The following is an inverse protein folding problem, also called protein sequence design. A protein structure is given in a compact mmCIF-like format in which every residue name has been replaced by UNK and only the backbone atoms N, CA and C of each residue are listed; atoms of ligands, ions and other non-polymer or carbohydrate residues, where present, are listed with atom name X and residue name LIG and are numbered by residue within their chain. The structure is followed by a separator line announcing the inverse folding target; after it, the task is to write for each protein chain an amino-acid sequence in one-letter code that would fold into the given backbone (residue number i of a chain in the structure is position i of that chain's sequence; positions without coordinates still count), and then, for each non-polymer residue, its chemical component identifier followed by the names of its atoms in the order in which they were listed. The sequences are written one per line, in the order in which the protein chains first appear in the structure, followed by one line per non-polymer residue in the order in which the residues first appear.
data_IF_962586082126
#
_entry.id   IF_962586082126
#
_cell.length_a   1.000
_cell.length_b   1.000
_cell.length_c   1.000
_cell.angle_alpha   90.00
_cell.angle_beta   90.00
_cell.angle_gamma   90.00
#
_symmetry.space_group_name_H-M   'P 1'
#
loop_
_entity.id
_entity.type
_entity.pdbx_description
1 polymer ?
#
# COMPACT_ATOMS: atom_id res chain seq x y z
N UNK A 1 13.01 15.27 11.89
CA UNK A 1 12.67 14.66 9.95
C UNK A 1 13.83 15.70 9.65
N UNK A 2 14.74 15.25 8.34
CA UNK A 2 15.54 15.51 7.77
C UNK A 2 14.71 16.56 6.54
N UNK A 3 13.70 17.29 6.26
CA UNK A 3 13.09 17.47 5.60
C UNK A 3 13.14 17.19 4.07
N UNK A 4 13.98 16.16 3.64
CA UNK A 4 13.73 15.12 2.37
C UNK A 4 12.31 14.11 2.00
N UNK A 5 11.51 14.88 1.02
CA UNK A 5 10.44 14.35 0.38
C UNK A 5 10.87 12.87 0.48
N UNK A 6 9.80 11.77 0.57
CA UNK A 6 10.20 10.15 0.41
C UNK A 6 8.78 9.82 -0.90
N UNK A 7 9.42 9.06 -1.82
CA UNK A 7 8.56 8.48 -3.08
C UNK A 7 7.97 7.03 -2.16
N UNK A 8 6.41 6.69 -1.98
CA UNK A 8 6.66 4.90 -1.62
C UNK A 8 6.05 4.82 -2.94
N UNK A 9 6.11 3.61 -3.10
CA UNK A 9 5.73 3.08 -4.47
C UNK A 9 5.67 1.37 -4.13
N UNK A 10 5.03 0.77 -4.83
CA UNK A 10 4.62 -0.87 -4.71
C UNK A 10 4.54 -1.38 -5.41
N UNK A 11 4.94 -2.70 -6.10
CA UNK A 11 4.21 -3.31 -7.15
C UNK A 11 3.19 -3.92 -6.43
N UNK A 12 1.99 -4.25 -7.51
CA UNK A 12 0.65 -5.05 -7.34
C UNK A 12 0.21 -5.32 -8.16
N UNK A 13 -0.01 -7.01 -8.15
CA UNK A 13 -0.44 -7.52 -9.34
C UNK A 13 0.24 -7.47 -10.61
N UNK A 14 -0.39 -6.29 -11.45
CA UNK A 14 -0.22 -6.10 -12.45
C UNK A 14 -0.54 -4.69 -12.87
N UNK A 15 0.21 -3.71 -11.49
CA UNK A 15 -0.20 -2.28 -11.62
C UNK A 15 0.85 -2.21 -10.40
N UNK A 16 0.67 -0.80 -9.94
CA UNK A 16 1.69 -0.51 -8.47
C UNK A 16 0.36 1.04 -7.89
N UNK A 17 0.89 1.02 -6.19
CA UNK A 17 0.45 1.36 -5.60
C UNK A 17 1.37 2.81 -4.92
N UNK A 18 0.92 3.97 -5.27
CA UNK A 18 2.37 5.49 -5.02
C UNK A 18 1.45 6.18 -3.86
N UNK A 19 2.71 6.64 -3.04
CA UNK A 19 2.41 8.15 -1.95
C UNK A 19 3.43 8.76 -1.54
N UNK A 20 3.36 10.38 -2.07
CA UNK A 20 4.40 11.09 -1.25
C UNK A 20 4.33 11.83 -0.35
N UNK A 21 5.40 11.30 0.24
CA UNK A 21 4.99 12.05 1.95
C UNK A 21 6.18 13.15 1.40
N UNK A 22 5.62 14.56 1.93
CA UNK A 22 6.39 15.76 1.35
C UNK A 22 6.65 16.23 2.82
N UNK A 23 7.73 17.27 3.04
CA UNK A 23 7.92 18.30 4.46
C UNK A 23 7.08 19.13 4.68
N UNK A 24 6.64 19.03 6.06
CA UNK A 24 5.05 19.95 6.45
C UNK A 24 4.07 19.23 5.83
N UNK A 25 3.86 18.52 5.80
CA UNK A 25 2.74 17.04 5.12
C UNK A 25 2.52 16.35 5.93
N UNK A 26 1.87 15.10 6.00
CA UNK A 26 1.47 14.14 6.57
C UNK A 26 2.40 13.15 6.57
N UNK A 27 3.14 13.10 7.36
CA UNK A 27 4.82 11.92 7.47
C UNK A 27 3.96 10.46 7.52
N UNK A 28 5.26 9.85 6.97
CA UNK A 28 5.19 8.44 6.60
C UNK A 28 4.05 7.52 8.41
N UNK A 29 4.77 8.01 9.43
CA UNK A 29 4.36 7.13 10.52
C UNK A 29 3.03 7.14 11.05
N UNK A 30 2.46 8.96 10.47
CA UNK A 30 1.41 9.63 11.05
C UNK A 30 0.29 9.10 9.90
N UNK A 31 0.63 8.73 8.60
CA UNK A 31 -0.68 7.65 7.80
C UNK A 31 -0.21 6.09 8.41
N UNK A 32 0.81 5.39 8.12
CA UNK A 32 0.85 3.71 8.48
C UNK A 32 0.66 3.47 9.78
N UNK A 33 1.42 4.56 10.70
CA UNK A 33 1.35 4.06 11.70
C UNK A 33 2.19 2.56 12.61
N UNK A 34 3.32 2.30 11.68
CA UNK A 34 4.20 1.08 11.97
C UNK A 34 5.00 0.95 13.20
N UNK A 35 4.84 1.89 13.53
CA UNK A 35 6.01 1.84 15.13
C UNK A 35 5.40 1.03 16.51
N UNK A 36 6.14 0.64 16.98
CA UNK A 36 5.70 -0.48 17.99
C UNK A 36 4.40 -1.83 17.68
N UNK A 37 4.25 -1.83 16.58
CA UNK A 37 3.47 -2.79 15.80
C UNK A 37 3.91 -4.52 15.85
N UNK A 38 3.61 -5.48 16.34
CA UNK A 38 4.03 -6.77 15.37
C UNK A 38 4.46 -6.44 14.08
N UNK A 39 5.29 -7.24 13.28
CA UNK A 39 5.23 -7.60 12.44
C UNK A 39 4.26 -7.79 11.26
N UNK A 40 3.34 -8.89 11.79
CA UNK A 40 2.70 -9.47 11.00
C UNK A 40 1.35 -7.96 10.74
N UNK A 41 1.32 -7.19 11.97
CA UNK A 41 0.74 -6.04 12.17
C UNK A 41 1.22 -5.06 11.37
N UNK A 42 2.35 -4.32 11.05
CA UNK A 42 3.29 -3.65 9.92
C UNK A 42 2.62 -4.00 8.84
N UNK A 43 2.66 -4.87 8.51
CA UNK A 43 2.26 -5.13 7.12
C UNK A 43 0.83 -5.55 6.64
N UNK A 44 -0.03 -5.62 7.49
CA UNK A 44 -1.37 -5.78 7.59
C UNK A 44 -2.22 -3.68 7.44
N UNK A 45 -1.42 -3.05 8.19
CA UNK A 45 -1.42 -1.46 8.18
C UNK A 45 -0.67 -0.89 7.26
N UNK A 46 0.55 -1.79 6.36
CA UNK A 46 1.42 -1.15 5.35
C UNK A 46 0.14 -1.50 3.81
N UNK A 47 -0.57 -2.65 4.11
CA UNK A 47 -0.48 -2.88 2.78
C UNK A 47 -2.26 -2.33 2.68
N UNK A 48 -3.07 -1.80 3.66
CA UNK A 48 -4.49 -1.45 3.94
C UNK A 48 -3.92 -0.28 3.25
N UNK A 49 -2.73 0.75 3.94
CA UNK A 49 -2.40 2.01 3.76
C UNK A 49 -2.24 2.13 2.66
N UNK A 50 -1.70 1.41 1.73
CA UNK A 50 -1.15 1.75 0.69
C UNK A 50 -1.82 1.14 -0.82
N UNK A 51 -2.92 0.21 -0.35
CA UNK A 51 -3.50 -0.39 -1.64
C UNK A 51 -5.01 -0.21 -1.31
N UNK A 52 -5.84 0.76 -0.95
CA UNK A 52 -7.10 1.29 -0.19
C UNK A 52 -8.02 0.49 -1.18
N UNK A 53 -7.81 1.00 -2.81
CA UNK A 53 -8.65 0.81 -3.55
C UNK A 53 -8.85 -0.82 -4.01
N UNK A 54 -7.76 -1.50 -4.00
CA UNK A 54 -7.90 -3.40 -3.93
C UNK A 54 -8.22 -3.42 -5.34
N UNK A 55 -7.39 -2.69 -6.49
CA UNK A 55 -8.43 -2.76 -8.24
C UNK A 55 -7.42 -4.53 -8.50
N UNK A 56 -6.47 -4.96 -7.72
CA UNK A 56 -6.31 -6.15 -8.14
C UNK A 56 -7.06 -6.90 -7.59
N UNK A 57 -7.66 -6.83 -6.86
CA UNK A 57 -8.46 -8.29 -5.89
C UNK A 57 -9.49 -9.12 -6.50
N UNK A 58 -9.94 -8.72 -8.02
CA UNK A 58 -10.97 -9.85 -8.67
C UNK A 58 -10.27 -10.72 -9.77
N UNK A 59 -8.82 -10.73 -10.05
CA UNK A 59 -7.88 -11.19 -10.67
C UNK A 59 -7.06 -12.11 -9.40
N UNK A 60 -6.67 -12.09 -8.63
CA UNK A 60 -6.49 -12.47 -7.63
C UNK A 60 -7.20 -14.20 -7.00
N UNK A 61 -7.44 -14.61 -8.30
CA UNK A 61 -7.60 -16.24 -7.89
C UNK A 61 -7.41 -17.29 -7.42
N UNK A 62 -5.91 -17.32 -7.04
CA UNK A 62 -5.22 -17.87 -6.08
C UNK A 62 -5.35 -17.02 -4.69
N UNK A 63 -5.61 -17.04 -3.52
CA UNK A 63 -5.53 -17.03 -2.19
C UNK A 63 -4.13 -17.42 -1.60
N UNK A 64 -3.48 -18.34 -1.82
CA UNK A 64 -2.42 -19.07 -1.33
C UNK A 64 -0.71 -18.01 -2.49
N UNK A 65 -1.56 -17.14 -3.75
CA UNK A 65 -0.03 -16.38 -4.08
C UNK A 65 -0.05 -15.23 -3.21
N UNK A 66 -0.95 -14.64 -2.18
CA UNK A 66 -0.56 -13.88 -1.35
C UNK A 66 -0.33 -14.35 -0.34
N UNK A 67 0.82 -15.06 0.34
CA UNK A 67 1.39 -15.87 1.24
C UNK A 67 2.02 -14.41 2.12
N UNK A 68 1.46 -13.35 2.92
CA UNK A 68 1.86 -12.22 3.72
C UNK A 68 2.46 -13.06 4.73
N UNK A 69 2.36 -13.74 5.84
CA UNK A 69 3.02 -14.70 6.02
C UNK A 69 4.70 -15.31 6.22
N UNK A 70 5.30 -15.71 4.83
CA UNK A 70 6.49 -15.65 3.99
C UNK A 70 6.58 -14.39 3.41
N UNK A 71 6.48 -13.11 3.56
CA UNK A 71 6.48 -11.62 2.71
C UNK A 71 6.74 -11.72 1.41
N UNK A 72 5.97 -13.18 0.81
CA UNK A 72 5.23 -12.86 -0.45
C UNK A 72 4.77 -11.87 -0.87
N UNK A 73 4.47 -11.11 -1.69
CA UNK A 73 3.39 -10.32 -2.51
C UNK A 73 3.51 -10.72 -3.64
N UNK A 74 2.21 -10.99 -3.99
CA UNK A 74 2.26 -11.59 -5.35
C UNK A 74 2.26 -9.99 -6.60
N UNK A 75 3.60 -10.40 -6.96
CA UNK A 75 3.72 -9.22 -7.95
C UNK A 75 4.62 -9.67 -9.56
N UNK A 76 4.30 -9.06 -10.21
CA UNK A 76 4.63 -9.27 -12.14
C UNK A 76 5.51 -8.88 -12.03
N UNK A 77 6.55 -9.00 -13.39
CA UNK A 77 7.40 -8.03 -13.92
C UNK A 77 7.15 -6.46 -14.02
N UNK A 78 5.49 -7.07 -14.85
CA UNK A 78 4.84 -5.78 -15.24
C UNK A 78 4.69 -4.53 -14.52
N UNK A 79 4.14 -5.15 -12.86
CA UNK A 79 4.02 -3.93 -11.77
C UNK A 79 5.37 -3.85 -11.09
N UNK A 80 6.34 -4.23 -11.91
CA UNK A 80 7.55 -4.00 -10.96
C UNK A 80 8.24 -2.56 -11.73
N UNK A 81 8.07 -2.63 -13.49
CA UNK A 81 8.21 -1.57 -14.15
C UNK A 81 7.44 -0.27 -14.37
N UNK A 82 6.03 -0.94 -13.79
CA UNK A 82 4.99 -0.02 -13.52
C UNK A 82 5.48 0.78 -12.40
N UNK A 83 5.77 0.14 -11.26
CA UNK A 83 5.78 0.59 -10.00
C UNK A 83 7.26 1.39 -10.32
N UNK A 84 8.09 1.40 -10.82
CA UNK A 84 9.50 1.95 -11.01
C UNK A 84 9.21 3.32 -11.93
N UNK A 85 8.71 3.34 -13.21
CA UNK A 85 8.26 4.85 -14.04
C UNK A 85 7.55 5.11 -13.14
N UNK A 86 6.45 4.96 -12.03
CA UNK A 86 5.91 5.79 -10.90
C UNK A 86 6.71 6.78 -9.94
N UNK A 87 7.54 5.47 -9.35
CA UNK A 87 8.19 5.98 -8.27
C UNK A 87 9.60 7.33 -9.05
N UNK A 88 9.92 6.98 -10.37
CA UNK A 88 10.80 7.79 -11.13
C UNK A 88 10.49 9.20 -11.60
N UNK A 89 8.84 8.87 -11.91
CA UNK A 89 8.01 10.50 -12.50
C UNK A 89 7.85 11.19 -11.05
N UNK A 90 7.26 10.68 -10.05
CA UNK A 90 7.21 11.34 -9.06
C UNK A 90 8.35 11.97 -8.46
N UNK A 91 9.60 11.34 -8.19
CA UNK A 91 11.02 11.80 -7.95
C UNK A 91 10.91 13.24 -9.10
N UNK A 92 11.09 12.68 -9.76
CA UNK A 92 11.14 14.06 -11.28
C UNK A 92 10.50 15.07 -10.91
N UNK A 93 9.27 15.06 -10.83
CA UNK A 93 7.77 16.30 -10.37
C UNK A 93 8.56 17.00 -9.42
N UNK A 94 8.98 16.02 -8.15
CA UNK A 94 9.65 16.97 -6.76
C UNK A 94 11.16 17.53 -6.86
N UNK A 95 11.69 16.82 -7.75
CA UNK A 95 13.55 17.56 -7.84
C UNK A 95 13.21 18.86 -8.64
N UNK A 96 12.13 18.95 -9.78
CA UNK A 96 11.79 19.56 -10.80
C UNK A 96 10.56 20.57 -10.09
N UNK A 97 10.15 21.12 -9.26
CA UNK A 97 9.58 21.85 -8.31
C UNK A 97 7.83 21.59 -9.16
N UNK A 98 7.39 20.88 -10.05
CA UNK A 98 6.30 20.81 -10.84
C UNK A 98 4.86 20.47 -10.30
N UNK A 99 4.42 21.44 -9.89
CA UNK A 99 2.98 21.05 -9.22
C UNK A 99 1.53 20.48 -10.80
N UNK A 100 0.48 20.12 -10.20
CA UNK A 100 0.73 19.56 -8.77
C UNK A 100 1.15 18.21 -8.49
N UNK A 101 1.92 18.06 -7.21
CA UNK A 101 2.03 17.16 -6.11
C UNK A 101 1.11 16.69 -5.18
N UNK A 102 0.75 15.22 -5.46
CA UNK A 102 -0.18 14.49 -4.69
C UNK A 102 0.78 14.20 -3.45
N UNK A 103 0.34 14.64 -2.31
CA UNK A 103 1.42 14.09 -1.38
C UNK A 103 -0.01 13.85 -0.30
N UNK A 104 0.49 12.54 1.08
CA UNK A 104 -0.43 11.74 2.26
C UNK A 104 -1.19 13.19 1.94
N UNK A 105 -2.29 13.05 2.73
CA UNK A 105 -2.99 11.50 2.65
C UNK A 105 -3.55 11.42 1.35
N UNK A 106 -3.14 11.80 0.32
CA UNK A 106 -3.97 10.93 -1.36
C UNK A 106 -2.77 10.31 -1.88
N UNK A 107 -3.13 9.30 -2.25
CA UNK A 107 -2.24 8.24 -3.33
C UNK A 107 -3.20 7.68 -4.40
N UNK A 108 -2.13 7.13 -5.53
CA UNK A 108 -2.70 6.70 -6.39
C UNK A 108 -2.22 5.19 -7.08
N UNK A 109 -3.57 4.37 -7.18
CA UNK A 109 -3.37 3.48 -7.79
C UNK A 109 -3.50 3.10 -8.91
N UNK A 110 -2.38 2.33 -10.09
CA UNK A 110 -2.58 2.00 -11.61
C UNK A 110 -2.36 0.75 -11.72
N UNK A 111 -3.49 0.02 -12.49
CA UNK A 111 -4.05 -1.34 -12.69
C UNK A 111 -3.91 -1.46 -14.23
N UNK A 112 -2.69 -1.92 -14.97
CA UNK A 112 -2.34 -2.14 -16.30
C UNK A 112 -3.99 -3.43 -16.76
N UNK A 113 -4.24 -4.31 -16.11
CA UNK A 113 -4.55 -5.34 -15.93
C UNK A 113 -5.85 -4.96 -16.37
N UNK A 114 -6.69 -4.17 -15.64
CA UNK A 114 -8.05 -3.59 -15.32
C UNK A 114 -8.60 -2.39 -16.44
N UNK A 115 -7.45 -1.86 -16.56
CA UNK A 115 -7.28 -0.41 -17.25
C UNK A 115 -7.61 0.63 -16.29
N UNK A 116 -7.32 0.61 -14.95
CA UNK A 116 -8.04 1.18 -13.78
C UNK A 116 -6.89 2.23 -13.45
N UNK A 117 -6.94 3.46 -13.10
CA UNK A 117 -6.51 4.52 -11.76
C UNK A 117 -7.54 5.02 -11.12
N UNK A 118 -6.99 4.92 -9.85
CA UNK A 118 -7.85 5.16 -8.46
C UNK A 118 -6.75 6.08 -7.48
N UNK A 119 -7.75 7.04 -7.76
CA UNK A 119 -7.35 8.54 -6.88
C UNK A 119 -7.56 8.14 -5.01
N UNK A 120 -6.74 7.72 -4.43
CA UNK A 120 -7.48 7.53 -3.29
C UNK A 120 -7.52 8.48 -2.03
N UNK A 121 -8.02 8.94 -1.41
CA UNK A 121 -8.25 9.73 -0.32
C UNK A 121 -8.13 9.48 1.21
N UNK A 122 -7.04 9.21 2.07
CA UNK A 122 -7.42 8.58 3.82
C UNK A 122 -6.49 9.54 4.59
N UNK A 123 -8.37 10.88 5.20
CA UNK A 123 -8.02 11.54 6.08
C UNK A 123 -7.66 10.85 7.45
N UNK A 124 -6.69 11.30 8.09
CA UNK A 124 -5.60 10.73 8.99
C UNK A 124 -4.99 9.61 8.77
N UNK A 125 -4.95 9.14 7.25
CA UNK A 125 -4.28 8.24 7.25
C UNK A 125 -4.66 6.74 8.04
N UNK A 126 -3.84 5.55 8.38
CA UNK A 126 -4.43 4.43 9.14
C UNK A 126 -4.96 4.70 11.05
N UNK A 127 -5.39 5.99 11.04
CA UNK A 127 -5.89 6.46 12.09
C UNK A 127 -7.41 7.08 11.64
N UNK A 128 -7.65 6.70 10.29
CA UNK A 128 -9.61 6.91 9.65
C UNK A 128 -10.08 5.84 10.93
N UNK A 129 -11.20 6.16 10.99
CA UNK A 129 -12.34 5.08 11.32
C UNK A 129 -12.63 4.07 10.62
N UNK A 130 -12.85 4.45 9.59
CA UNK A 130 -13.15 3.41 8.65
C UNK A 130 -12.00 2.75 7.98
N UNK A 131 -10.85 3.24 7.87
CA UNK A 131 -9.92 2.32 7.51
C UNK A 131 -9.41 1.36 8.85
N UNK A 132 -9.52 1.93 10.49
CA UNK A 132 -9.40 0.62 11.40
C UNK A 132 -9.83 -0.49 11.44
N UNK A 133 -11.63 0.04 11.16
CA UNK A 133 -12.65 -1.08 10.89
C UNK A 133 -11.84 -2.33 9.80
N UNK A 134 -11.51 -1.56 8.66
CA UNK A 134 -10.62 -2.55 7.81
C UNK A 134 -9.77 -3.72 8.18
N UNK A 135 -8.48 -2.77 8.86
CA UNK A 135 -7.55 -3.62 9.54
C UNK A 135 -8.13 -4.10 10.65
N UNK A 136 -8.91 -4.17 10.94
CA UNK A 136 -9.17 -5.13 12.53
C UNK A 136 -10.18 -6.14 11.57
N UNK A 137 -10.84 -6.03 10.37
CA UNK A 137 -11.75 -7.28 10.03
C UNK A 137 -10.19 -8.49 9.38
N UNK A 138 -9.12 -7.02 8.82
CA UNK A 138 -7.79 -8.32 8.19
C UNK A 138 -7.37 -9.16 9.27
N UNK A 139 -7.06 -8.61 10.59
CA UNK A 139 -6.57 -9.33 11.22
C UNK A 139 -7.37 -10.31 11.76
N UNK A 140 -8.47 -10.25 12.12
CA UNK A 140 -9.39 -11.41 12.54
C UNK A 140 -9.30 -12.31 11.29
N UNK A 141 -9.47 -12.08 10.18
CA UNK A 141 -9.21 -13.07 9.09
C UNK A 141 -7.92 -13.51 8.70
N UNK A 142 -6.83 -13.08 9.01
CA UNK A 142 -5.20 -13.65 9.14
C UNK A 142 -5.53 -14.51 10.10
N UNK A 143 -5.90 -13.96 11.40
CA UNK A 143 -5.80 -15.29 12.92
C UNK A 143 -5.77 -16.23 12.84
N UNK A 144 -7.36 -16.07 12.25
CA UNK A 144 -8.41 -17.42 11.61
C UNK A 144 -7.81 -18.31 10.69
N UNK A 145 -7.08 -18.01 9.46
CA UNK A 145 -6.57 -18.78 8.25
C UNK A 145 -4.95 -19.55 9.36
N UNK A 146 -4.40 -18.65 9.65
CA UNK A 146 -2.97 -18.95 10.66
C UNK A 146 -3.79 -20.47 11.71
N UNK A 147 -4.83 -20.36 12.89
CA UNK A 147 -5.34 -21.43 13.23
C UNK A 147 -5.34 -22.98 12.67
N UNK A 148 -6.42 -22.49 11.15
CA UNK A 148 -6.72 -23.29 10.24
C UNK A 148 -5.94 -24.11 9.54
N UNK A 149 -4.89 -23.44 9.38
CA UNK A 149 -2.75 -24.06 9.06
C UNK A 149 -2.53 -25.13 10.14
N UNK A 150 -2.41 -24.32 11.41
CA UNK A 150 -1.94 -24.94 12.33
C UNK A 150 -2.50 -26.32 12.80
N UNK A 151 -4.07 -26.69 13.09
CA UNK A 151 -5.01 -27.64 12.88
C UNK A 151 -5.14 -28.79 11.92
N UNK A 152 -4.29 -28.34 10.66
CA UNK A 152 -4.62 -29.20 9.57
C UNK A 152 -2.86 -30.02 9.40
N UNK A 153 -2.31 -29.73 10.28
CA UNK A 153 -0.91 -30.64 10.60
C UNK A 153 -0.99 -30.93 11.40
#
# INVERSE_FOLDING_TARGET
ELGIPAVTAAPIGMGAALINFLPGKMSFEEYFQLKGKSEIDKIIYFMFGLVPAMLQGPYLVDRSSMDLLNRKGASTPMACEICAGFAATQALKILLHRDPILAAPWGLQFDAYRYKLAKTWRPWGNRNPVQQLGIMIAKQFFTRINKGVYNAK
#
